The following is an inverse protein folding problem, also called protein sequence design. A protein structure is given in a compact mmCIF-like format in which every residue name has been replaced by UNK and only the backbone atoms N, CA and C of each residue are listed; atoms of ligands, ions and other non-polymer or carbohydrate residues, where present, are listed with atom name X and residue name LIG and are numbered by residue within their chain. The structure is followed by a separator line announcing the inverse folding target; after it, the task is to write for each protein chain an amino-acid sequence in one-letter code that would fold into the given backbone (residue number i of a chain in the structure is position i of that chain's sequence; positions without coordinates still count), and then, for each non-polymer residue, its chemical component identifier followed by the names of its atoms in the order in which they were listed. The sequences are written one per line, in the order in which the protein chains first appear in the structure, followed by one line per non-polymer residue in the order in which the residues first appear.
data_IF_413895811680
#
_entry.id   IF_413895811680
#
_cell.length_a   1.000
_cell.length_b   1.000
_cell.length_c   1.000
_cell.angle_alpha   90.00
_cell.angle_beta   90.00
_cell.angle_gamma   90.00
#
_symmetry.space_group_name_H-M   'P 1'
#
loop_
_entity.id
_entity.type
_entity.pdbx_description
1 polymer ?
#
# COMPACT_ATOMS: atom_id res chain seq x y z
N UNK A 1 -5.63 -12.12 4.48
CA UNK A 1 -6.70 -13.31 4.24
C UNK A 1 -7.30 -13.62 2.73
N UNK A 2 -6.74 -12.56 1.68
CA UNK A 2 -7.20 -13.10 0.43
C UNK A 2 -6.21 -13.43 -0.66
N UNK A 3 -5.03 -12.60 -0.20
CA UNK A 3 -3.68 -12.68 -0.59
C UNK A 3 -2.64 -14.10 -0.38
N UNK A 4 -2.86 -14.06 0.88
CA UNK A 4 -1.99 -15.43 1.73
C UNK A 4 -3.07 -16.79 1.29
N UNK A 5 -4.03 -16.54 1.22
CA UNK A 5 -5.32 -17.64 0.69
C UNK A 5 -5.42 -18.23 -0.85
N UNK A 6 -4.01 -17.33 -1.13
CA UNK A 6 -3.53 -17.86 -2.39
C UNK A 6 -4.52 -17.09 -3.61
N UNK A 7 -4.86 -16.21 -3.43
CA UNK A 7 -5.22 -14.89 -4.35
C UNK A 7 -3.83 -14.31 -5.13
N UNK A 8 -4.03 -13.91 -6.44
CA UNK A 8 -3.30 -13.98 -7.13
C UNK A 8 -3.16 -12.36 -7.17
N UNK A 9 -2.10 -11.76 -7.06
CA UNK A 9 -1.81 -10.40 -6.81
C UNK A 9 -1.49 -9.68 -8.72
N UNK A 10 -1.78 -8.66 -8.95
CA UNK A 10 -1.47 -8.00 -10.07
C UNK A 10 -1.07 -6.13 -9.57
N UNK A 11 -0.60 -5.18 -10.42
CA UNK A 11 -0.21 -4.35 -10.37
C UNK A 11 -1.42 -3.40 -11.49
N UNK A 12 -2.37 -2.37 -11.59
CA UNK A 12 -2.51 -2.00 -12.14
C UNK A 12 -1.68 -0.36 -12.71
N UNK A 13 -1.43 -0.21 -14.01
CA UNK A 13 0.04 0.51 -14.08
C UNK A 13 -0.43 2.38 -14.53
N UNK A 14 -1.68 2.39 -15.01
CA UNK A 14 -2.43 3.08 -15.25
C UNK A 14 -2.84 4.47 -14.34
N UNK A 15 -3.65 3.65 -13.23
CA UNK A 15 -4.74 3.99 -12.22
C UNK A 15 -3.09 4.02 -11.03
N UNK A 16 -2.18 3.25 -11.37
CA UNK A 16 -1.46 2.85 -9.67
C UNK A 16 -1.61 2.30 -8.80
N UNK A 17 -2.67 1.51 -8.79
CA UNK A 17 -3.17 0.24 -7.82
C UNK A 17 -2.77 -1.06 -8.09
N UNK A 18 -2.88 -1.44 -7.18
CA UNK A 18 -3.15 -3.07 -6.69
C UNK A 18 -4.48 -3.56 -7.10
N UNK A 19 -4.51 -4.65 -7.39
CA UNK A 19 -5.72 -5.69 -7.61
C UNK A 19 -5.53 -6.92 -7.00
N UNK A 20 -6.11 -7.89 -6.75
CA UNK A 20 -5.82 -9.42 -6.74
C UNK A 20 -7.30 -10.01 -7.51
N UNK A 21 -6.63 -11.58 -7.48
CA UNK A 21 -8.64 -12.20 -7.91
C UNK A 21 -7.70 -13.74 -7.56
N UNK A 22 -9.14 -14.12 -7.45
CA UNK A 22 -9.09 -15.95 -6.92
C UNK A 22 -10.64 -16.34 -7.53
N UNK A 23 -10.14 -17.04 -8.96
CA UNK A 23 -11.67 -18.17 -9.40
C UNK A 23 -12.31 -16.35 -9.66
N UNK A 24 -13.29 -16.40 -9.31
CA UNK A 24 -14.94 -15.15 -9.69
C UNK A 24 -14.49 -14.57 -8.91
N UNK A 25 -13.59 -14.15 -7.96
CA UNK A 25 -13.79 -13.18 -7.07
C UNK A 25 -12.76 -12.28 -7.14
N UNK A 26 -12.65 -10.95 -7.26
CA UNK A 26 -11.99 -9.84 -7.96
C UNK A 26 -11.79 -8.79 -6.47
N UNK A 27 -10.41 -8.34 -5.95
CA UNK A 27 -10.83 -7.30 -4.72
C UNK A 27 -9.96 -6.05 -5.74
N UNK A 28 -10.02 -4.81 -5.83
CA UNK A 28 -8.81 -3.62 -5.47
C UNK A 28 -9.29 -3.02 -4.48
N UNK A 29 -7.48 -2.81 -4.19
CA UNK A 29 -7.38 -2.30 -2.63
C UNK A 29 -6.25 -1.01 -2.64
N UNK A 30 -5.82 -0.97 -1.62
CA UNK A 30 -4.93 0.34 -1.26
C UNK A 30 -3.14 -0.67 -0.57
N UNK A 31 -1.66 -0.65 -0.80
CA UNK A 31 -1.08 -0.62 -0.49
C UNK A 31 -0.01 0.09 -0.28
N UNK A 32 1.38 -0.30 0.34
CA UNK A 32 2.22 0.47 0.49
C UNK A 32 2.46 1.47 -0.88
N UNK A 33 2.82 1.01 -1.68
CA UNK A 33 2.97 1.30 -2.99
C UNK A 33 2.46 2.11 -3.32
N UNK A 34 0.92 2.17 -3.76
CA UNK A 34 0.15 2.83 -4.46
C UNK A 34 -0.10 4.41 -3.36
N UNK A 35 -0.34 4.02 -2.13
CA UNK A 35 -0.18 4.88 -0.76
C UNK A 35 0.76 5.96 -1.35
N UNK A 36 1.94 5.79 -1.50
CA UNK A 36 3.05 6.49 -1.91
C UNK A 36 3.28 6.95 -3.21
N UNK A 37 2.72 6.40 -3.97
CA UNK A 37 2.27 7.23 -5.62
C UNK A 37 1.15 8.34 -5.31
N UNK A 38 -0.15 8.45 -4.15
CA UNK A 38 -1.23 9.07 -4.16
C UNK A 38 -0.43 10.11 -3.13
N UNK A 39 0.26 9.74 -2.30
CA UNK A 39 0.70 11.13 -1.62
C UNK A 39 1.89 11.89 -2.27
N UNK A 40 2.60 11.45 -3.41
CA UNK A 40 3.34 12.04 -4.12
C UNK A 40 2.89 13.32 -5.55
N UNK A 41 1.36 12.20 -5.86
CA UNK A 41 0.47 13.14 -6.49
C UNK A 41 -0.05 14.63 -5.42
N UNK A 42 -0.79 13.88 -4.65
CA UNK A 42 -1.23 15.12 -3.60
C UNK A 42 -0.48 16.10 -3.07
N UNK A 43 0.83 16.04 -3.28
CA UNK A 43 2.16 17.23 -2.69
C UNK A 43 2.19 17.74 -3.97
N UNK A 44 2.07 17.16 -5.41
CA UNK A 44 2.71 17.58 -6.55
C UNK A 44 1.48 18.75 -6.82
N UNK A 45 -0.20 18.59 -5.85
CA UNK A 45 -0.92 19.42 -6.74
C UNK A 45 -1.20 20.08 -5.21
N UNK A 46 -0.35 20.69 -4.25
CA UNK A 46 -0.77 21.56 -3.35
C UNK A 46 -1.77 21.12 -1.96
N UNK A 47 -1.75 19.80 -2.23
CA UNK A 47 -3.15 19.63 -1.10
C UNK A 47 -3.06 19.65 0.46
N UNK A 48 -3.75 20.10 1.98
CA UNK A 48 -3.30 19.92 2.94
C UNK A 48 -2.92 18.96 3.40
N UNK A 49 -3.18 17.75 3.11
CA UNK A 49 -2.97 16.42 4.11
C UNK A 49 -3.79 15.23 3.07
N UNK A 50 -4.04 14.47 4.31
CA UNK A 50 -4.64 12.67 4.05
C UNK A 50 -5.86 12.68 5.16
N UNK A 51 -6.57 11.89 4.22
CA UNK A 51 -8.03 11.36 5.11
C UNK A 51 -7.69 10.32 5.33
N UNK A 52 -7.64 9.24 6.32
CA UNK A 52 -7.87 7.67 6.29
C UNK A 52 -8.94 7.01 6.75
N UNK A 53 -9.70 6.18 5.76
CA UNK A 53 -10.87 5.54 6.38
C UNK A 53 -10.55 4.09 6.28
N UNK A 54 -10.35 3.42 6.82
CA UNK A 54 -10.23 3.67 8.27
C UNK A 54 -9.45 3.03 9.31
N UNK A 55 -9.36 3.84 10.15
CA UNK A 55 -7.86 2.96 11.02
C UNK A 55 -8.00 1.75 11.62
N UNK A 56 -9.41 0.74 11.59
CA UNK A 56 -9.45 -0.49 12.45
C UNK A 56 -9.28 -1.24 10.99
N UNK A 57 -9.49 -0.39 10.09
CA UNK A 57 -9.36 -1.64 8.54
C UNK A 57 -7.92 -2.03 7.96
N UNK A 58 -7.28 -1.02 8.68
CA UNK A 58 -6.08 -1.50 8.83
C UNK A 58 -5.12 -2.84 9.66
N UNK A 59 -4.19 -3.40 9.03
CA UNK A 59 -3.59 -4.41 10.11
C UNK A 59 -3.43 -3.83 11.09
N UNK A 60 -3.67 -3.77 12.23
CA UNK A 60 -3.94 -2.40 13.32
C UNK A 60 -2.94 -3.69 14.28
N UNK A 61 -3.82 -4.72 14.86
CA UNK A 61 -2.98 -5.71 15.14
C UNK A 61 -1.46 -6.54 14.66
N UNK A 62 -0.96 -6.17 13.29
CA UNK A 62 0.07 -6.99 12.83
C UNK A 62 0.05 -8.43 12.41
N UNK A 63 -1.28 -8.72 12.25
CA UNK A 63 -1.34 -10.72 12.35
C UNK A 63 -1.87 -10.97 10.97
N UNK A 64 -2.37 -10.49 10.05
CA UNK A 64 -2.48 -10.79 8.97
C UNK A 64 -1.54 -10.38 7.40
N UNK A 65 -0.94 -9.07 7.44
CA UNK A 65 -0.21 -8.84 6.70
C UNK A 65 1.54 -9.10 6.82
N UNK A 66 1.70 -9.62 7.62
CA UNK A 66 3.22 -10.23 8.30
C UNK A 66 4.35 -8.41 8.02
N UNK A 67 3.95 -7.20 8.26
CA UNK A 67 4.53 -6.14 7.66
C UNK A 67 4.42 -5.72 9.53
N UNK A 68 4.33 -6.12 10.47
CA UNK A 68 3.63 -4.99 12.00
C UNK A 68 2.28 -4.47 11.57
N UNK A 69 1.72 -3.64 12.72
CA UNK A 69 0.69 -3.13 12.74
C UNK A 69 1.20 -1.63 11.77
N UNK A 70 -0.42 -1.03 11.72
CA UNK A 70 -0.51 -0.13 11.02
C UNK A 70 0.12 -0.18 9.59
N UNK A 71 0.20 -0.94 8.87
CA UNK A 71 1.44 -0.83 8.20
C UNK A 71 1.07 0.36 6.90
N UNK A 72 -0.42 0.42 6.96
CA UNK A 72 -0.54 1.19 5.59
C UNK A 72 -0.90 3.08 6.39
N UNK A 73 -1.45 3.07 7.55
CA UNK A 73 -0.95 4.56 8.57
C UNK A 73 0.39 4.85 8.74
N UNK A 74 1.24 3.67 8.74
CA UNK A 74 3.00 4.31 8.90
C UNK A 74 3.50 4.71 7.74
N UNK A 75 2.83 4.01 6.56
CA UNK A 75 3.22 4.13 5.35
C UNK A 75 2.66 5.97 4.57
N UNK A 76 1.60 5.87 5.00
CA UNK A 76 1.23 7.36 4.99
C UNK A 76 1.87 8.32 6.04
N UNK A 77 1.94 8.24 7.11
CA UNK A 77 2.80 9.23 7.93
C UNK A 77 4.34 9.40 7.37
N UNK A 78 4.83 8.25 7.33
CA UNK A 78 6.58 8.37 6.95
C UNK A 78 6.31 9.35 5.37
N UNK A 79 5.32 8.72 4.35
CA UNK A 79 5.38 9.38 3.11
C UNK A 79 4.93 11.09 3.41
N UNK A 80 3.99 11.16 4.33
CA UNK A 80 3.62 12.99 4.67
C UNK A 80 4.73 13.57 5.18
N UNK A 81 5.25 12.97 6.37
CA UNK A 81 6.39 13.77 6.80
C UNK A 81 7.88 13.90 6.41
N UNK A 82 7.82 12.98 5.36
CA UNK A 82 9.51 12.44 4.96
C UNK A 82 10.44 11.70 5.23
N UNK A 83 10.07 11.69 6.58
CA UNK A 83 10.57 10.39 7.60
C UNK A 83 10.38 8.82 6.64
N UNK A 84 11.02 8.93 5.47
CA UNK A 84 10.96 7.31 5.35
C UNK A 84 12.00 6.67 6.01
N UNK A 85 12.00 5.82 6.92
CA UNK A 85 12.38 4.28 6.63
C UNK A 85 12.29 3.84 5.76
N UNK A 86 12.75 3.94 4.74
CA UNK A 86 12.80 2.35 3.80
C UNK A 86 12.64 1.00 4.12
N UNK A 87 12.02 0.62 4.64
CA UNK A 87 12.11 -0.96 5.06
C UNK A 87 11.68 -1.29 4.04
N UNK A 88 13.09 -1.47 3.11
CA UNK A 88 13.16 -2.76 1.88
C UNK A 88 12.69 -3.76 1.98
N UNK A 89 11.77 -4.19 1.68
CA UNK A 89 10.81 -5.34 0.82
C UNK A 89 12.55 -6.29 0.62
N UNK A 90 12.64 -6.97 1.72
CA UNK A 90 13.65 -7.83 0.58
C UNK A 90 12.82 -8.68 -0.18
N UNK A 91 12.38 -8.31 -1.55
CA UNK A 91 11.27 -8.91 -2.36
C UNK A 91 11.11 -8.10 -3.67
N UNK A 92 11.96 -8.09 -4.38
CA UNK A 92 11.68 -6.97 -5.97
C UNK A 92 12.37 -5.86 -6.05
N UNK A 93 13.64 -5.87 -6.10
CA UNK A 93 14.51 -4.41 -6.61
C UNK A 93 14.86 -5.40 -8.20
N UNK A 94 14.01 -5.24 -9.20
CA UNK A 94 14.67 -5.66 -10.29
C UNK A 94 14.39 -4.22 -11.21
N UNK A 95 15.33 -4.15 -11.98
CA UNK A 95 15.98 -3.24 -12.88
C UNK A 95 16.17 -1.68 -12.56
N UNK A 96 17.18 -1.90 -12.49
CA UNK A 96 18.36 -0.86 -12.99
C UNK A 96 18.86 -1.28 -14.43
N UNK A 97 18.39 -0.67 -15.48
CA UNK A 97 18.96 -0.48 -16.99
C UNK A 97 18.32 -1.85 -17.53
#
# INVERSE_FOLDING_TARGET
MFIYGGGTQKWQSEQKVPYAFKGTKWVGYEDPLSLQEKVKWMKRNGFGGWMMWSFDLDDFNGRFCNTGNYPLLKTLNGALTGSTRYTTYKGVMWLNF
#
